data_IF_481959750276
#
_entry.id   IF_481959750276
#
_cell.length_a   1.000
_cell.length_b   1.000
_cell.length_c   1.000
_cell.angle_alpha   90.00
_cell.angle_beta   90.00
_cell.angle_gamma   90.00
#
_symmetry.space_group_name_H-M   'P 1'
#
loop_
_entity.id
_entity.type
_entity.pdbx_description
1 polymer ?
#
# COMPACT_ATOMS: atom_id res chain seq x y z
N UNK A 1 -19.29 11.78 13.12
CA UNK A 1 -19.01 10.57 11.92
C UNK A 1 -20.17 11.01 10.92
N UNK A 2 -19.91 11.31 9.21
CA UNK A 2 -20.36 11.51 8.53
C UNK A 2 -21.11 10.07 7.65
N UNK A 3 -21.98 9.82 7.13
CA UNK A 3 -22.36 8.76 6.66
C UNK A 3 -21.33 8.54 5.57
N UNK A 4 -20.51 9.02 5.00
CA UNK A 4 -19.40 8.89 4.05
C UNK A 4 -17.88 8.00 4.89
N UNK A 5 -18.47 8.32 5.78
CA UNK A 5 -16.78 7.44 7.04
C UNK A 5 -17.06 6.15 7.53
N UNK A 6 -18.60 6.19 7.75
CA UNK A 6 -19.20 5.03 8.51
C UNK A 6 -19.43 4.10 7.09
N UNK A 7 -19.70 4.22 6.20
CA UNK A 7 -19.68 3.41 5.16
C UNK A 7 -18.17 3.38 4.44
N UNK A 8 -16.96 3.86 4.79
CA UNK A 8 -15.57 3.56 4.62
C UNK A 8 -15.33 2.31 5.61
N UNK A 9 -15.74 2.78 7.01
CA UNK A 9 -15.58 1.68 8.14
C UNK A 9 -16.37 0.45 7.90
N UNK A 10 -17.39 0.48 7.17
CA UNK A 10 -18.48 -0.96 7.06
C UNK A 10 -17.60 -1.49 6.00
N UNK A 11 -16.83 -0.59 5.02
CA UNK A 11 -16.77 -1.61 3.48
C UNK A 11 -15.03 -2.23 4.46
N UNK A 12 -14.30 -1.41 4.99
CA UNK A 12 -13.23 -2.16 5.96
C UNK A 12 -13.05 -2.87 6.43
N UNK A 13 -14.05 -3.27 7.75
CA UNK A 13 -14.56 -4.30 7.96
C UNK A 13 -14.77 -5.32 7.37
N UNK A 14 -16.08 -5.54 6.24
CA UNK A 14 -16.68 -6.48 5.34
C UNK A 14 -15.20 -6.57 4.16
N UNK A 15 -14.03 -5.65 4.09
CA UNK A 15 -13.06 -6.75 3.24
C UNK A 15 -11.91 -7.25 4.15
N UNK A 16 -11.66 -6.79 5.09
CA UNK A 16 -11.13 -7.79 6.54
C UNK A 16 -11.34 -9.49 6.60
N UNK A 17 -12.70 -8.97 6.89
CA UNK A 17 -13.70 -10.69 6.99
C UNK A 17 -13.98 -11.42 5.77
N UNK A 18 -14.56 -10.77 4.78
CA UNK A 18 -14.91 -11.50 3.71
C UNK A 18 -14.44 -11.42 2.49
N UNK A 19 -12.99 -10.86 2.09
CA UNK A 19 -12.06 -10.50 1.00
C UNK A 19 -13.29 -9.47 0.31
N UNK A 20 -12.78 -9.15 -1.01
CA UNK A 20 -13.16 -8.53 -2.03
C UNK A 20 -13.99 -8.93 -2.64
N UNK A 21 -14.03 -9.98 -3.40
CA UNK A 21 -14.91 -10.59 -3.98
C UNK A 21 -16.32 -11.05 -3.28
N UNK A 22 -16.12 -11.75 -2.32
CA UNK A 22 -17.50 -12.02 -1.35
C UNK A 22 -18.36 -10.62 -0.76
N UNK A 23 -17.53 -9.73 -0.43
CA UNK A 23 -18.43 -8.28 0.03
C UNK A 23 -19.36 -8.10 -1.21
N UNK A 24 -20.93 -7.60 -0.24
CA UNK A 24 -21.51 -6.84 -0.73
C UNK A 24 -22.34 -5.94 -0.65
N UNK A 25 -22.99 -5.21 -1.53
CA UNK A 25 -23.25 -3.83 -0.98
C UNK A 25 -23.99 -3.43 0.46
N UNK A 26 -24.87 -4.65 0.84
CA UNK A 26 -25.81 -5.27 1.93
C UNK A 26 -24.77 -5.08 2.82
N UNK A 27 -24.00 -6.03 2.65
CA UNK A 27 -23.00 -6.23 3.89
C UNK A 27 -22.53 -5.18 4.68
N UNK A 28 -21.78 -4.12 3.59
CA UNK A 28 -21.17 -2.72 3.98
C UNK A 28 -22.52 -1.77 4.34
N UNK A 29 -23.55 -2.20 4.09
CA UNK A 29 -24.75 -1.15 4.49
C UNK A 29 -25.03 -1.66 6.05
N UNK A 30 -25.13 -3.09 6.47
CA UNK A 30 -25.58 -3.62 7.58
C UNK A 30 -24.07 -3.20 8.46
N UNK A 31 -22.91 -3.59 8.04
CA UNK A 31 -21.62 -3.01 8.63
C UNK A 31 -21.85 -1.49 9.26
N UNK A 32 -22.11 -0.61 8.11
CA UNK A 32 -21.92 0.75 8.46
C UNK A 32 -22.97 1.57 9.38
N UNK A 33 -24.02 0.78 9.47
CA UNK A 33 -25.34 1.25 9.97
C UNK A 33 -26.24 2.04 8.87
N UNK A 34 -25.52 2.32 7.78
CA UNK A 34 -26.08 3.71 6.91
C UNK A 34 -26.81 2.81 5.49
N UNK A 35 -27.65 3.34 5.20
CA UNK A 35 -28.79 2.94 3.85
C UNK A 35 -27.91 2.32 2.72
N UNK A 36 -28.02 1.62 1.84
CA UNK A 36 -27.88 1.12 0.86
C UNK A 36 -27.65 2.20 -0.27
N UNK A 37 -28.53 3.11 -0.33
CA UNK A 37 -28.97 4.61 -1.26
C UNK A 37 -27.36 5.36 -1.24
N UNK A 38 -26.83 5.78 -0.02
CA UNK A 38 -26.12 6.55 0.46
C UNK A 38 -24.70 5.79 0.01
N UNK A 39 -24.32 4.43 -0.52
CA UNK A 39 -23.33 4.08 -1.65
C UNK A 39 -23.30 4.47 -2.84
N UNK A 40 -24.42 4.76 -3.65
CA UNK A 40 -24.73 5.42 -4.99
C UNK A 40 -24.54 6.74 -4.97
N UNK A 41 -24.78 7.22 -3.97
CA UNK A 41 -24.60 8.86 -3.66
C UNK A 41 -23.45 8.96 -3.26
N UNK A 42 -22.26 8.62 -2.67
CA UNK A 42 -21.11 8.88 -2.12
C UNK A 42 -19.95 8.53 -2.90
N UNK A 43 -20.44 7.35 -3.26
CA UNK A 43 -19.40 6.68 -3.95
C UNK A 43 -19.23 5.91 -5.38
N UNK A 44 -21.29 6.13 -5.95
CA UNK A 44 -21.44 6.01 -7.11
C UNK A 44 -21.61 3.93 -6.90
N UNK A 45 -20.35 3.12 -6.68
CA UNK A 45 -20.47 1.60 -7.06
C UNK A 45 -19.74 1.37 -5.44
N UNK A 46 -20.23 -0.28 -5.63
CA UNK A 46 -19.49 -0.57 -4.01
C UNK A 46 -17.95 -0.71 -4.17
N UNK A 47 -17.73 -1.60 -5.74
CA UNK A 47 -15.89 -1.06 -6.21
C UNK A 47 -15.67 -0.34 -5.85
N UNK A 48 -15.93 0.61 -6.14
CA UNK A 48 -15.60 2.37 -6.09
C UNK A 48 -15.20 2.61 -3.97
N UNK A 49 -16.03 2.25 -3.54
CA UNK A 49 -16.21 2.03 -2.00
C UNK A 49 -14.95 1.32 -1.54
N UNK A 50 -15.08 0.13 -2.20
CA UNK A 50 -13.97 -1.09 -1.46
C UNK A 50 -12.75 -0.21 -1.90
N UNK A 51 -12.52 0.05 -3.06
CA UNK A 51 -11.07 0.41 -3.28
C UNK A 51 -10.65 2.02 -2.58
N UNK A 52 -11.92 2.73 -1.95
CA UNK A 52 -11.74 3.95 -1.32
C UNK A 52 -11.25 3.44 0.35
N UNK A 53 -11.79 2.38 0.53
CA UNK A 53 -11.63 1.68 2.18
C UNK A 53 -10.27 1.12 1.88
N UNK A 54 -10.05 0.10 0.76
CA UNK A 54 -8.23 0.06 0.91
C UNK A 54 -7.47 0.85 0.86
N UNK A 55 -7.52 2.20 -0.39
CA UNK A 55 -6.85 2.82 -0.20
C UNK A 55 -6.56 3.66 1.20
N UNK A 56 -7.55 4.12 1.55
CA UNK A 56 -7.09 4.66 3.10
C UNK A 56 -6.44 3.64 4.29
N UNK A 57 -6.79 2.69 3.71
CA UNK A 57 -5.51 1.51 4.86
C UNK A 57 -4.01 1.72 4.49
N UNK A 58 -4.18 1.59 3.07
CA UNK A 58 -2.72 1.96 2.28
C UNK A 58 -1.86 2.98 3.28
N UNK A 59 -3.05 4.06 2.68
CA UNK A 59 -2.67 5.35 3.60
C UNK A 59 -2.12 5.50 4.89
N UNK A 60 -2.85 4.96 5.39
CA UNK A 60 -2.57 4.49 7.60
C UNK A 60 -1.20 3.92 7.18
N UNK A 61 -1.12 2.81 6.81
CA UNK A 61 0.34 1.72 6.71
C UNK A 61 1.74 2.75 6.12
N UNK A 62 1.48 4.07 5.27
CA UNK A 62 1.99 4.73 5.11
C UNK A 62 2.46 5.55 6.05
N UNK A 63 1.81 6.20 6.74
CA UNK A 63 1.59 7.09 8.05
C UNK A 63 2.76 6.69 9.36
N UNK A 64 2.03 4.90 9.77
CA UNK A 64 2.43 4.03 10.60
C UNK A 64 3.72 4.39 10.26
N UNK A 65 4.26 3.60 8.88
CA UNK A 65 5.69 2.98 8.65
C UNK A 65 6.53 4.44 8.85
N UNK A 66 6.10 5.79 8.35
CA UNK A 66 7.03 6.90 8.10
C UNK A 66 6.91 7.43 9.75
N UNK A 67 6.12 6.95 10.55
CA UNK A 67 6.06 7.07 12.35
C UNK A 67 7.11 6.40 12.71
N UNK A 68 6.97 5.10 11.85
CA UNK A 68 8.27 4.19 12.74
C UNK A 68 9.72 4.40 12.24
N UNK A 69 9.80 5.22 11.25
CA UNK A 69 10.69 5.19 10.65
C UNK A 69 11.37 6.42 10.94
N UNK A 70 10.51 7.71 11.49
CA UNK A 70 11.59 8.76 12.05
C UNK A 70 11.46 8.61 13.27
N UNK A 71 11.11 7.44 14.44
CA UNK A 71 12.18 7.05 15.72
C UNK A 71 13.31 6.46 15.49
N UNK A 72 13.29 5.82 14.15
CA UNK A 72 14.30 4.86 14.08
C UNK A 72 15.63 5.75 13.19
N UNK A 73 15.58 6.57 12.19
CA UNK A 73 16.31 7.73 11.70
C UNK A 73 17.02 8.45 12.89
N UNK A 74 17.88 8.71 13.00
CA UNK A 74 19.24 9.24 14.00
C UNK A 74 19.68 10.79 12.56
N UNK A 75 20.18 11.30 12.94
CA UNK A 75 20.67 12.64 12.69
C UNK A 75 22.10 12.06 12.24
N UNK A 76 23.08 12.20 11.27
CA UNK A 76 23.98 11.61 11.20
C UNK A 76 23.98 9.99 9.93
N UNK A 77 22.86 9.52 10.53
CA UNK A 77 22.86 8.19 9.52
C UNK A 77 23.52 8.32 8.19
N UNK A 78 24.23 7.49 7.16
CA UNK A 78 24.27 7.27 6.45
C UNK A 78 23.27 6.75 5.36
N UNK A 79 23.08 7.29 4.32
CA UNK A 79 22.24 7.10 3.37
C UNK A 79 21.81 5.28 3.14
N UNK A 80 22.87 4.58 3.24
CA UNK A 80 22.70 3.03 3.52
C UNK A 80 21.95 2.72 5.02
N UNK A 81 22.46 3.28 5.95
CA UNK A 81 21.83 2.91 7.29
C UNK A 81 20.62 3.36 7.16
N UNK A 82 20.10 4.10 6.92
CA UNK A 82 18.53 4.85 6.49
C UNK A 82 18.14 4.02 5.67
N UNK A 83 18.62 3.45 4.26
CA UNK A 83 17.86 2.27 3.70
C UNK A 83 17.61 1.10 4.52
N UNK A 84 18.26 0.37 5.31
CA UNK A 84 18.57 -0.83 6.07
C UNK A 84 17.51 -0.64 7.25
N UNK A 85 17.25 0.48 7.55
CA UNK A 85 16.25 1.03 8.83
C UNK A 85 14.89 1.32 8.36
N UNK A 86 14.65 1.82 7.39
CA UNK A 86 13.66 2.16 6.67
C UNK A 86 12.54 0.38 5.99
N UNK A 87 13.29 -0.02 5.22
CA UNK A 87 13.32 -1.62 4.28
C UNK A 87 13.07 -2.75 5.81
N UNK A 88 13.34 -2.57 6.69
CA UNK A 88 13.14 -3.32 8.04
C UNK A 88 12.17 -3.50 8.56
N UNK A 89 11.86 -1.74 8.86
CA UNK A 89 10.12 -1.66 9.18
C UNK A 89 9.26 -2.14 8.13
N UNK A 90 9.61 -2.10 6.55
CA UNK A 90 8.81 -2.17 5.62
C UNK A 90 8.07 -3.76 5.79
N UNK A 91 9.70 -4.52 6.12
CA UNK A 91 9.42 -6.07 5.85
C UNK A 91 8.54 -6.33 7.53
N UNK A 92 9.25 -5.94 8.78
CA UNK A 92 8.70 -6.31 9.97
C UNK A 92 7.06 -5.76 9.60
N UNK A 93 6.88 -5.01 8.83
CA UNK A 93 5.42 -4.55 8.81
C UNK A 93 4.29 -5.15 8.07
N UNK A 94 4.53 -5.97 7.18
CA UNK A 94 3.96 -7.20 6.51
C UNK A 94 3.28 -8.27 7.78
N UNK A 95 4.10 -8.88 8.47
CA UNK A 95 3.28 -9.15 9.43
C UNK A 95 2.10 -9.01 10.28
N UNK A 96 2.05 -7.27 10.84
CA UNK A 96 0.95 -6.90 11.23
C UNK A 96 -0.13 -6.52 10.72
N UNK A 97 0.35 -6.47 8.86
CA UNK A 97 -0.59 -5.72 8.10
C UNK A 97 -0.57 -6.91 7.20
N UNK A 98 -0.59 -8.85 6.91
CA UNK A 98 -0.66 -9.04 6.22
C UNK A 98 -1.91 -9.53 5.58
N UNK A 99 -3.06 -9.03 6.26
CA UNK A 99 -4.29 -9.13 5.26
C UNK A 99 -4.57 -7.92 4.63
N UNK A 100 -3.85 -6.88 4.87
CA UNK A 100 -3.98 -5.52 3.51
C UNK A 100 -3.41 -5.76 2.38
N UNK A 101 -2.15 -6.89 2.48
CA UNK A 101 -1.58 -7.25 1.69
C UNK A 101 -1.85 -8.44 0.83
N UNK A 102 -2.61 -8.89 1.29
CA UNK A 102 -3.36 -10.05 0.80
C UNK A 102 -4.52 -9.49 -0.18
N UNK A 103 -5.24 -8.71 0.54
CA UNK A 103 -6.28 -7.97 -0.15
C UNK A 103 -5.83 -6.77 -1.52
N UNK A 104 -4.90 -6.40 -1.39
CA UNK A 104 -3.71 -5.77 -2.61
C UNK A 104 -3.56 -6.29 -3.75
N UNK A 105 -3.49 -7.85 -3.50
CA UNK A 105 -2.92 -8.72 -4.61
C UNK A 105 -4.18 -9.30 -4.70
N UNK A 106 -5.74 -9.28 -4.04
CA UNK A 106 -6.67 -10.41 -4.50
C UNK A 106 -7.24 -8.69 -6.07
N UNK A 107 -7.18 -7.53 -5.49
CA UNK A 107 -7.59 -6.66 -6.69
C UNK A 107 -6.90 -6.57 -8.31
N UNK A 108 -5.85 -7.66 -7.83
CA UNK A 108 -5.26 -7.95 -9.78
C UNK A 108 -5.77 -8.72 -9.81
N UNK A 109 -6.70 -9.72 -9.70
CA UNK A 109 -7.19 -10.85 -9.94
C UNK A 109 -8.93 -10.06 -10.86
N UNK A 110 -9.10 -8.95 -10.48
CA UNK A 110 -9.90 -8.03 -10.73
C UNK A 110 -10.50 -7.13 -11.90
N UNK A 111 -9.36 -6.71 -11.93
CA UNK A 111 -8.98 -5.53 -13.54
C UNK A 111 -9.44 -5.42 -14.09
N UNK A 112 -9.60 -7.23 -15.16
CA UNK A 112 -10.27 -7.15 -16.43
C UNK A 112 -11.83 -7.27 -16.58
N UNK A 113 -12.26 -7.58 -14.79
CA UNK A 113 -13.68 -7.66 -15.02
C UNK A 113 -14.50 -6.24 -14.36
N UNK A 114 -13.58 -5.74 -13.85
CA UNK A 114 -14.18 -4.13 -13.17
C UNK A 114 -13.57 -3.30 -14.29
N UNK A 115 -13.88 -2.38 -15.01
CA UNK A 115 -13.11 -1.39 -15.40
C UNK A 115 -13.17 -0.07 -14.65
N UNK A 116 -14.00 0.31 -13.53
CA UNK A 116 -13.56 1.12 -12.67
C UNK A 116 -12.72 1.19 -11.51
N UNK A 117 -12.46 0.22 -11.06
CA UNK A 117 -11.20 -0.75 -10.27
C UNK A 117 -9.95 -0.12 -10.93
N UNK A 118 -10.18 -0.75 -12.68
CA UNK A 118 -8.73 -0.51 -13.23
C UNK A 118 -8.32 1.53 -12.84
N UNK A 119 -9.50 1.93 -13.45
CA UNK A 119 -9.50 3.60 -13.30
C UNK A 119 -9.33 4.74 -11.99
N UNK A 120 -9.49 3.71 -10.82
CA UNK A 120 -9.35 4.10 -9.32
C UNK A 120 -8.01 3.78 -8.89
N UNK A 121 -7.67 2.47 -9.37
CA UNK A 121 -6.27 2.24 -9.12
C UNK A 121 -5.14 3.30 -10.20
N UNK A 122 -5.33 3.61 -11.44
CA UNK A 122 -4.62 4.59 -12.13
C UNK A 122 -4.46 5.52 -11.26
N UNK A 123 -5.11 6.20 -10.71
CA UNK A 123 -5.65 7.67 -10.01
C UNK A 123 -5.20 7.69 -8.51
N UNK A 124 -4.67 6.67 -8.22
CA UNK A 124 -4.32 6.56 -6.99
C UNK A 124 -2.78 6.30 -7.07
N UNK A 125 -2.22 5.94 -8.00
CA UNK A 125 -0.79 5.30 -8.25
C UNK A 125 0.25 6.25 -8.48
N UNK A 126 -0.60 7.96 -8.93
CA UNK A 126 0.61 8.85 -8.76
C UNK A 126 0.59 9.05 -7.31
N UNK A 127 -0.24 9.44 -6.55
CA UNK A 127 -0.17 9.73 -5.00
C UNK A 127 0.65 8.62 -4.13
N UNK A 128 0.44 7.52 -4.78
CA UNK A 128 1.33 6.57 -3.60
C UNK A 128 2.82 6.46 -4.29
N UNK A 129 3.20 6.71 -5.35
CA UNK A 129 4.17 6.98 -5.60
C UNK A 129 5.56 8.35 -4.81
N UNK A 130 4.47 8.96 -5.21
CA UNK A 130 4.95 10.03 -4.53
C UNK A 130 5.17 9.95 -2.91
N UNK A 131 4.17 9.43 -2.15
CA UNK A 131 4.45 9.27 -0.43
C UNK A 131 5.44 8.23 -0.68
N UNK A 132 5.48 7.07 -1.62
CA UNK A 132 7.08 6.10 -2.14
C UNK A 132 8.22 6.85 -1.59
N UNK A 133 8.56 8.30 -2.22
CA UNK A 133 9.99 8.51 -2.73
C UNK A 133 9.61 9.70 -1.57
N UNK A 134 8.94 9.98 -0.73
CA UNK A 134 8.89 10.71 0.61
C UNK A 134 9.45 9.67 1.42
N UNK A 135 8.77 8.57 1.57
CA UNK A 135 9.39 7.78 2.62
C UNK A 135 10.77 6.92 2.31
N UNK A 136 11.13 6.67 1.13
CA UNK A 136 12.36 5.96 0.81
C UNK A 136 13.48 7.08 0.46
N UNK A 137 12.78 7.93 -0.13
CA UNK A 137 14.06 9.06 -0.84
C UNK A 137 14.68 9.90 0.38
N UNK A 138 15.81 10.09 -0.80
CA UNK A 138 16.68 11.77 0.65
C UNK A 138 16.23 12.79 0.04
N UNK A 139 16.34 13.77 0.89
CA UNK A 139 15.90 14.85 0.42
C UNK A 139 17.36 15.47 -0.37
N UNK A 140 17.09 15.60 -1.57
CA UNK A 140 17.73 16.48 -2.83
C UNK A 140 17.38 14.97 -4.13
N UNK A 141 16.75 14.01 -4.04
CA UNK A 141 15.73 13.85 -5.69
C UNK A 141 15.22 14.62 -6.54
N UNK A 142 16.26 15.00 -7.31
CA UNK A 142 15.54 16.28 -8.44
C UNK A 142 14.25 15.62 -8.77
N UNK A 143 13.01 16.29 -8.84
CA UNK A 143 11.99 16.12 -9.58
C UNK A 143 11.49 15.38 -10.56
N UNK A 144 12.66 15.49 -11.99
CA UNK A 144 12.43 14.54 -13.08
C UNK A 144 12.61 13.38 -12.53
N UNK A 145 13.52 12.46 -11.76
CA UNK A 145 13.73 11.56 -11.41
C UNK A 145 12.90 11.08 -10.15
N UNK A 146 11.97 11.56 -9.71
CA UNK A 146 10.99 11.09 -8.65
C UNK A 146 10.18 10.42 -9.20
N UNK A 147 9.05 10.30 -10.51
CA UNK A 147 8.68 9.57 -11.17
C UNK A 147 9.05 8.12 -11.26
N UNK A 148 10.41 8.13 -11.87
CA UNK A 148 11.17 7.10 -11.80
C UNK A 148 11.17 6.27 -10.72
N UNK A 149 11.65 6.53 -9.84
CA UNK A 149 12.59 6.36 -8.64
C UNK A 149 11.09 6.01 -7.44
N UNK A 150 9.94 6.44 -7.93
CA UNK A 150 8.81 5.86 -6.61
C UNK A 150 7.81 4.72 -7.65
N UNK A 151 8.21 4.90 -9.24
CA UNK A 151 7.85 3.86 -9.65
C UNK A 151 8.69 2.15 -9.00
N UNK A 152 10.05 2.06 -9.57
CA UNK A 152 10.75 1.03 -8.90
C UNK A 152 10.50 1.34 -6.89
N UNK A 153 10.40 2.20 -6.42
CA UNK A 153 9.95 1.91 -5.17
C UNK A 153 8.67 0.77 -4.88
N UNK A 154 7.59 1.34 -5.87
CA UNK A 154 6.48 0.35 -5.62
C UNK A 154 6.90 -0.74 -5.64
N UNK A 155 7.74 -0.93 -7.52
CA UNK A 155 7.64 -2.33 -7.73
C UNK A 155 8.74 -3.50 -7.04
N UNK A 156 9.73 -2.93 -6.29
CA UNK A 156 10.76 -3.19 -5.04
C UNK A 156 9.93 -4.09 -4.18
N UNK A 157 8.15 -2.78 -3.51
CA UNK A 157 7.43 -2.94 -2.28
C UNK A 157 6.58 -4.47 -3.01
N UNK A 158 6.07 -4.16 -3.34
CA UNK A 158 5.42 -5.21 -4.43
C UNK A 158 5.94 -6.57 -4.42
N UNK A 159 7.36 -6.80 -4.54
CA UNK A 159 7.71 -7.93 -4.90
C UNK A 159 8.28 -8.28 -3.69
N UNK A 160 8.87 -7.48 -2.67
CA UNK A 160 9.17 -7.82 -1.47
C UNK A 160 7.60 -8.77 -0.71
N UNK A 161 6.99 -8.00 -0.86
CA UNK A 161 5.61 -8.47 -0.10
C UNK A 161 5.14 -9.78 -0.64
N UNK A 162 5.00 -9.71 -1.77
CA UNK A 162 5.11 -10.85 -2.56
C UNK A 162 5.34 -12.28 -1.92
N UNK A 163 7.15 -11.87 -2.09
CA UNK A 163 7.92 -13.01 -1.73
C UNK A 163 7.78 -13.36 -0.03
N UNK A 164 7.59 -11.98 0.49
CA UNK A 164 6.89 -12.82 2.21
C UNK A 164 5.45 -13.69 2.53
N UNK A 165 5.01 -12.86 1.42
CA UNK A 165 3.74 -13.58 1.52
C UNK A 165 3.57 -14.84 1.47
N UNK A 166 4.80 -15.52 0.42
CA UNK A 166 4.73 -16.83 -0.10
C UNK A 166 5.32 -17.60 0.88
N UNK A 167 6.75 -16.98 1.21
CA UNK A 167 7.34 -17.68 2.26
C UNK A 167 8.49 -16.83 3.05
N UNK A 168 7.63 -16.47 4.07
CA UNK A 168 8.69 -15.27 5.16
C UNK A 168 9.39 -16.20 5.66
N UNK A 169 9.98 -16.94 5.71
CA UNK A 169 11.06 -17.55 6.49
C UNK A 169 12.48 -17.42 5.60
N UNK A 170 12.09 -17.08 4.31
CA UNK A 170 13.42 -17.26 2.95
C UNK A 170 13.35 -15.80 2.20
N UNK A 171 11.91 -15.16 2.65
CA UNK A 171 12.00 -13.45 2.21
C UNK A 171 13.01 -12.45 2.24
N UNK A 172 13.04 -11.98 1.18
CA UNK A 172 14.52 -11.11 1.13
C UNK A 172 14.44 -9.83 1.89
N UNK A 173 15.37 -10.06 3.32
CA UNK A 173 15.79 -8.99 4.13
C UNK A 173 16.27 -7.31 3.67
N UNK A 174 16.15 -6.06 4.28
CA UNK A 174 16.61 -5.12 4.01
C UNK A 174 17.97 -5.29 3.73
N UNK A 175 19.45 -5.85 4.28
CA UNK A 175 20.30 -6.11 3.74
C UNK A 175 20.76 -6.55 2.54
N UNK A 176 20.00 -8.03 1.97
CA UNK A 176 20.08 -8.65 1.01
C UNK A 176 19.74 -7.23 0.32
N UNK A 177 18.40 -7.46 0.02
CA UNK A 177 17.64 -5.94 -0.73
C UNK A 177 18.87 -4.89 -1.13
N UNK A 178 19.30 -4.71 -0.15
CA UNK A 178 20.68 -3.58 -0.03
C UNK A 178 21.90 -3.92 -1.59
N UNK A 179 22.40 -5.46 -0.40
CA UNK A 179 23.50 -5.68 -1.60
C UNK A 179 23.36 -6.10 -2.75
N UNK A 180 22.10 -6.59 -3.46
CA UNK A 180 21.13 -6.62 -4.44
C UNK A 180 21.34 -5.78 -5.31
N UNK A 181 21.01 -3.99 -4.68
CA UNK A 181 20.90 -2.97 -5.62
C UNK A 181 22.26 -2.20 -5.77
N UNK A 182 23.50 -2.55 -4.90
CA UNK A 182 24.41 -1.99 -4.87
C UNK A 182 25.23 -3.12 -6.01
N UNK A 183 24.83 -4.56 -5.66
CA UNK A 183 25.29 -5.66 -7.15
C UNK A 183 25.09 -4.77 -8.46
N UNK A 184 23.80 -4.47 -8.71
CA UNK A 184 22.91 -3.68 -9.92
C UNK A 184 23.68 -2.58 -10.43
N UNK A 185 23.71 -1.77 -9.73
CA UNK A 185 24.63 -0.69 -9.67
C UNK A 185 25.86 -0.75 -10.25
N UNK A 186 26.96 -1.43 -9.87
CA UNK A 186 28.30 -2.07 -10.36
C UNK A 186 28.30 -2.42 -11.73
N UNK A 187 27.15 -2.85 -11.96
CA UNK A 187 27.21 -4.05 -13.23
C UNK A 187 27.06 -2.96 -15.00
N UNK A 188 25.80 -1.77 -14.12
CA UNK A 188 25.69 -0.74 -14.83
C UNK A 188 26.84 0.31 -15.60
N UNK A 189 27.19 1.01 -14.31
CA UNK A 189 28.64 1.71 -14.51
C UNK A 189 29.71 1.24 -15.26
#
# INVERSE_FOLDING_TARGET
MGNREDLIDGATRSLYEKGYSRTTARDIASASGVSLAAIGYHFGTKEALLHAALYREMERWGDDLATAAGRKIEPGMSPTERFEAIWTGVIESFTAHRRLWMLQFELLGHLDSLPELRKNLVASTADAREGLVELFGDAGIEPGRAHTLGALYQALLLGVAEQWLVDPDHAMSAEELLTALRALSSHLA
#
